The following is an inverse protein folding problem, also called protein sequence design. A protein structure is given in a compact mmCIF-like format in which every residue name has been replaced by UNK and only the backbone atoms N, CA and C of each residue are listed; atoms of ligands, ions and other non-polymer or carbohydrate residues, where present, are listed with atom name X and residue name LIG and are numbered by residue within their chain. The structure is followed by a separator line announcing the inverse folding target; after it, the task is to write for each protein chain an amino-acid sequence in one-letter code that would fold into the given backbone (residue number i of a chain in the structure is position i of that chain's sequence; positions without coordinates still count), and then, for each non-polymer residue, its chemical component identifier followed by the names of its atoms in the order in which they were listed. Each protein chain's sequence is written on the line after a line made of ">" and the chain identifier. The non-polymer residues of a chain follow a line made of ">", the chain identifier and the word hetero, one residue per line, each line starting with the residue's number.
data_IF_902927472740
#
_entry.id   IF_902927472740
#
_cell.length_a   1.000
_cell.length_b   1.000
_cell.length_c   1.000
_cell.angle_alpha   90.00
_cell.angle_beta   90.00
_cell.angle_gamma   90.00
#
_symmetry.space_group_name_H-M   'P 1'
#
loop_
_entity.id
_entity.type
_entity.pdbx_description
1 polymer ?
#
# COMPACT_ATOMS: atom_id res chain seq x y z
N UNK A 1 -1.45 2.13 16.76
CA UNK A 1 -1.59 2.12 15.39
C UNK A 1 -0.53 1.57 14.57
N UNK A 2 0.77 2.42 14.53
CA UNK A 2 1.78 2.64 13.90
C UNK A 2 2.53 0.84 14.02
N UNK A 3 2.36 -0.04 15.17
CA UNK A 3 2.61 -1.34 15.24
C UNK A 3 2.07 -2.01 14.14
N UNK A 4 1.00 -1.40 13.44
CA UNK A 4 0.14 -2.96 12.35
C UNK A 4 1.09 -2.83 11.60
N UNK A 5 0.81 -1.24 10.83
CA UNK A 5 2.01 -0.25 9.94
C UNK A 5 3.65 -1.49 9.81
N UNK A 6 3.96 -0.97 10.80
CA UNK A 6 5.63 -1.88 11.08
C UNK A 6 5.31 -3.21 10.86
N UNK A 7 4.56 -4.34 11.82
CA UNK A 7 4.06 -6.00 11.49
C UNK A 7 4.24 -6.03 9.87
N UNK A 8 3.08 -5.21 9.32
CA UNK A 8 2.84 -5.43 7.49
C UNK A 8 3.88 -5.45 6.62
N UNK A 9 4.86 -4.00 6.97
CA UNK A 9 6.09 -3.74 6.45
C UNK A 9 7.21 -5.09 6.78
N UNK A 10 7.10 -5.59 7.98
CA UNK A 10 8.37 -6.85 8.48
C UNK A 10 7.91 -7.66 7.58
N UNK A 11 6.65 -8.11 7.63
CA UNK A 11 6.00 -9.26 6.31
C UNK A 11 6.29 -9.24 5.39
N UNK A 12 6.27 -7.84 4.95
CA UNK A 12 6.35 -7.64 3.07
C UNK A 12 7.69 -8.14 2.54
N UNK A 13 8.28 -7.65 3.19
CA UNK A 13 10.23 -7.43 3.66
C UNK A 13 10.83 -9.10 3.68
N UNK A 14 10.17 -9.74 4.72
CA UNK A 14 10.36 -11.17 5.01
C UNK A 14 10.27 -11.96 3.42
N UNK A 15 8.62 -11.70 3.16
CA UNK A 15 8.47 -12.73 1.76
C UNK A 15 8.88 -12.31 0.80
N UNK A 16 9.56 -10.77 -0.04
CA UNK A 16 10.65 -10.43 -0.50
C UNK A 16 11.77 -11.54 -0.45
N UNK A 17 12.54 -11.08 0.76
CA UNK A 17 13.88 -11.77 1.05
C UNK A 17 13.68 -13.03 0.68
N UNK A 18 12.85 -13.89 1.24
CA UNK A 18 12.46 -15.50 0.59
C UNK A 18 12.13 -15.49 -0.48
N UNK A 19 11.21 -15.22 -1.14
CA UNK A 19 11.17 -14.98 -2.88
C UNK A 19 12.44 -15.26 -3.45
N UNK A 20 13.60 -13.72 -2.93
CA UNK A 20 14.50 -13.47 -3.48
C UNK A 20 16.27 -14.61 -3.45
N UNK A 21 16.06 -15.31 -2.03
CA UNK A 21 17.07 -15.68 -1.11
C UNK A 21 16.80 -17.17 -1.20
N UNK A 22 15.68 -17.43 -1.18
CA UNK A 22 15.29 -18.98 -0.90
C UNK A 22 14.37 -19.71 -2.37
N UNK A 23 14.08 -18.73 -3.10
CA UNK A 23 13.04 -19.44 -4.42
C UNK A 23 13.82 -19.05 -5.87
N UNK A 24 14.91 -17.82 -5.55
CA UNK A 24 15.80 -17.64 -6.76
C UNK A 24 15.35 -16.99 -7.61
N UNK A 25 14.32 -16.22 -6.76
CA UNK A 25 13.35 -15.34 -8.04
C UNK A 25 14.38 -13.73 -8.32
N UNK A 26 14.19 -13.50 -9.77
CA UNK A 26 14.86 -12.12 -10.01
C UNK A 26 14.15 -11.33 -8.90
N UNK A 27 15.16 -10.02 -8.38
CA UNK A 27 14.93 -9.63 -7.52
C UNK A 27 13.67 -8.60 -7.70
N UNK A 28 13.63 -7.87 -9.13
CA UNK A 28 12.82 -7.00 -10.11
C UNK A 28 11.40 -7.89 -9.90
N UNK A 29 11.54 -9.07 -10.32
CA UNK A 29 9.80 -9.94 -10.09
C UNK A 29 9.26 -10.13 -8.39
N UNK A 30 10.53 -10.22 -7.63
CA UNK A 30 10.07 -10.23 -6.43
C UNK A 30 9.74 -8.95 -5.90
N UNK A 31 10.59 -7.39 -6.14
CA UNK A 31 9.87 -6.57 -6.07
C UNK A 31 7.97 -6.46 -6.40
N UNK A 32 8.19 -6.67 -7.90
CA UNK A 32 6.93 -6.14 -8.36
C UNK A 32 5.64 -7.05 -8.04
N UNK A 33 6.08 -8.43 -7.45
CA UNK A 33 4.92 -9.04 -6.14
C UNK A 33 4.76 -8.54 -5.16
N UNK A 34 5.78 -8.13 -4.58
CA UNK A 34 5.37 -8.13 -3.04
C UNK A 34 4.55 -6.35 -3.26
N UNK A 35 4.87 -5.42 -4.08
CA UNK A 35 4.47 -4.13 -4.27
C UNK A 35 2.80 -4.33 -5.10
N UNK A 36 2.44 -5.68 -5.69
CA UNK A 36 1.23 -6.02 -6.10
C UNK A 36 0.71 -6.49 -4.98
N UNK A 37 0.87 -7.35 -4.05
CA UNK A 37 0.45 -8.17 -2.24
C UNK A 37 -0.08 -6.94 -2.27
N UNK A 38 1.04 -6.12 -1.81
CA UNK A 38 1.00 -4.85 -1.09
C UNK A 38 -0.43 -3.54 -1.55
N UNK A 39 -0.55 -3.68 -2.75
CA UNK A 39 -1.39 -2.68 -3.37
C UNK A 39 -3.10 -3.50 -2.97
N UNK A 40 -3.14 -4.82 -3.65
CA UNK A 40 -4.20 -5.83 -3.03
C UNK A 40 -4.79 -5.78 -1.99
N UNK A 41 -3.71 -6.01 -0.78
CA UNK A 41 -3.98 -5.46 0.56
C UNK A 41 -4.63 -4.28 0.68
N UNK A 42 -4.03 -3.16 0.33
CA UNK A 42 -4.62 -1.95 0.63
C UNK A 42 -6.11 -1.88 0.01
N UNK A 43 -6.53 -2.41 -0.90
CA UNK A 43 -7.82 -2.68 -1.91
C UNK A 43 -8.96 -3.04 -1.20
N UNK A 44 -8.23 -4.18 -0.28
CA UNK A 44 -9.03 -5.17 0.11
C UNK A 44 -9.34 -4.40 1.27
N UNK A 45 -8.67 -3.70 2.63
CA UNK A 45 -8.85 -2.87 3.42
C UNK A 45 -10.13 -1.97 3.06
N UNK A 46 -9.76 -0.87 2.23
CA UNK A 46 -10.01 0.18 1.42
C UNK A 46 -11.75 -0.35 1.09
N UNK A 47 -12.26 -1.42 0.21
CA UNK A 47 -13.49 -2.23 0.03
C UNK A 47 -14.00 -2.71 1.59
N UNK A 48 -13.45 -3.40 2.54
CA UNK A 48 -13.70 -3.52 3.54
C UNK A 48 -14.36 -2.30 4.50
N UNK A 49 -13.33 -1.02 4.86
CA UNK A 49 -14.11 0.02 5.37
C UNK A 49 -15.62 0.86 4.78
N UNK A 50 -15.64 0.29 3.33
CA UNK A 50 -16.59 0.90 2.68
C UNK A 50 -17.83 -0.07 3.20
N UNK A 51 -17.92 -0.98 3.37
CA UNK A 51 -18.83 -2.28 3.82
C UNK A 51 -19.08 -1.47 4.98
N UNK A 52 -18.21 -1.10 5.90
CA UNK A 52 -18.56 -0.69 6.72
C UNK A 52 -19.35 1.06 7.44
N UNK A 53 -19.00 1.43 6.31
CA UNK A 53 -19.55 3.26 5.67
C UNK A 53 -21.03 2.35 4.99
N UNK A 54 -22.26 3.43 6.04
CA UNK A 54 -23.11 3.30 5.56
C UNK A 54 -23.54 3.92 4.12
N UNK A 55 -24.19 3.53 3.07
CA UNK A 55 -24.47 3.64 1.55
C UNK A 55 -24.31 4.97 1.36
N UNK A 56 -24.62 5.88 2.32
CA UNK A 56 -25.05 7.72 1.77
C UNK A 56 -24.09 7.95 1.77
N UNK A 57 -23.02 7.68 2.90
CA UNK A 57 -22.01 8.20 3.26
C UNK A 57 -20.60 7.90 2.36
N UNK A 58 -20.70 6.35 1.74
CA UNK A 58 -19.79 6.28 0.66
C UNK A 58 -19.38 7.23 -0.29
N UNK A 59 -19.85 7.89 -1.10
CA UNK A 59 -19.00 8.52 -1.85
C UNK A 59 -18.58 9.65 -1.26
N UNK A 60 -18.86 10.42 -0.38
CA UNK A 60 -18.12 11.18 0.52
C UNK A 60 -17.02 10.38 1.54
N UNK A 61 -17.02 9.54 1.61
CA UNK A 61 -15.66 8.70 2.31
C UNK A 61 -15.23 8.83 1.00
N UNK A 62 -15.05 8.07 0.05
CA UNK A 62 -14.27 8.01 -1.10
C UNK A 62 -13.67 8.99 -1.51
N UNK A 63 -14.38 10.14 -1.64
CA UNK A 63 -13.85 11.43 -2.13
C UNK A 63 -12.71 11.86 -1.47
N UNK A 64 -13.07 11.92 0.12
CA UNK A 64 -11.98 11.82 1.72
C UNK A 64 -10.45 11.16 1.06
N UNK A 65 -10.93 9.86 1.21
CA UNK A 65 -10.00 9.23 0.89
C UNK A 65 -8.96 9.86 -0.11
N UNK A 66 -9.56 9.89 -1.52
CA UNK A 66 -8.66 10.01 -2.84
C UNK A 66 -8.26 11.35 -2.60
N UNK A 67 -9.14 12.42 -1.46
CA UNK A 67 -8.04 13.82 -2.08
C UNK A 67 -7.01 13.60 -0.70
N UNK A 68 -6.92 12.55 -0.07
CA UNK A 68 -5.90 12.71 0.90
C UNK A 68 -4.77 11.75 0.19
N UNK A 69 -4.86 10.52 -0.53
CA UNK A 69 -3.90 9.75 -1.59
C UNK A 69 -3.36 10.72 -2.92
N UNK A 70 -4.23 11.45 -3.22
CA UNK A 70 -3.62 12.41 -3.98
C UNK A 70 -2.74 13.86 -3.55
N UNK A 71 -2.70 14.07 -2.15
CA UNK A 71 -2.04 14.98 -1.27
C UNK A 71 -1.18 14.41 -0.82
N UNK A 72 -0.96 13.19 -0.35
CA UNK A 72 0.65 12.38 -0.14
C UNK A 72 1.37 12.38 -1.26
N UNK A 73 0.46 11.79 -2.52
CA UNK A 73 1.36 11.22 -3.40
C UNK A 73 2.01 12.61 -3.84
N UNK A 74 1.44 13.52 -4.40
CA UNK A 74 1.84 15.48 -4.40
C UNK A 74 2.83 15.22 -3.62
N UNK A 75 2.96 15.38 -2.43
CA UNK A 75 3.89 15.33 -1.32
C UNK A 75 4.90 14.65 -1.24
N UNK A 76 5.27 13.54 -1.55
CA UNK A 76 6.20 12.20 -1.90
C UNK A 76 6.94 13.07 -3.59
N UNK A 77 6.21 12.93 -4.31
CA UNK A 77 6.73 13.19 -5.68
C UNK A 77 8.01 14.52 -5.74
N UNK A 78 6.73 15.58 -4.51
CA UNK A 78 8.01 16.87 -4.45
C UNK A 78 9.13 16.44 -3.37
N UNK A 79 9.16 15.15 -2.72
CA UNK A 79 10.26 14.98 -1.69
C UNK A 79 11.42 14.59 -2.95
N UNK A 80 10.76 13.62 -4.00
CA UNK A 80 11.64 12.78 -5.06
C UNK A 80 12.10 13.60 -5.89
N UNK A 81 11.56 15.11 -6.67
CA UNK A 81 11.90 16.04 -6.99
C UNK A 81 13.02 16.61 -6.12
N UNK A 82 13.41 17.05 -4.87
CA UNK A 82 14.33 17.48 -4.48
C UNK A 82 15.91 16.56 -4.44
N UNK A 83 15.57 15.11 -4.43
CA UNK A 83 16.10 14.25 -4.34
C UNK A 83 17.32 13.74 -5.71
N UNK A 84 16.62 14.80 -6.81
CA UNK A 84 16.90 14.19 -8.47
C UNK A 84 17.66 15.52 -8.99
#
# INVERSE_FOLDING_TARGET
>A
MHWIIHLTLLALSAINAYLIFRRDWDPMDAWLFVAGAAMALLLALLLQLLFQVRPEERIAFLREVAKTAKADLVAFLKLLRFWR
#
